data_IF_005722801687
#
_entry.id   IF_005722801687
#
_cell.length_a   1.000
_cell.length_b   1.000
_cell.length_c   1.000
_cell.angle_alpha   90.00
_cell.angle_beta   90.00
_cell.angle_gamma   90.00
#
_symmetry.space_group_name_H-M   'P 1'
#
loop_
_entity.id
_entity.type
_entity.pdbx_description
1 polymer ?
#
# COMPACT_ATOMS: atom_id res chain seq x y z
N UNK A 1 -10.43 -24.40 -44.59
CA UNK A 1 -11.09 -23.27 -44.44
C UNK A 1 -11.26 -22.92 -42.84
N UNK A 2 -10.31 -22.22 -42.79
CA UNK A 2 -9.95 -21.13 -41.42
C UNK A 2 -10.74 -19.45 -41.79
N UNK A 3 -11.47 -19.03 -40.91
CA UNK A 3 -11.89 -18.23 -40.98
C UNK A 3 -10.69 -16.88 -40.33
N UNK A 4 -10.33 -15.78 -41.14
CA UNK A 4 -9.73 -14.82 -40.56
C UNK A 4 -10.52 -14.27 -39.97
N UNK A 5 -10.24 -13.89 -38.74
CA UNK A 5 -11.31 -12.71 -37.97
C UNK A 5 -10.34 -11.82 -38.20
N UNK A 6 -10.68 -10.81 -38.96
CA UNK A 6 -9.88 -9.46 -39.01
C UNK A 6 -9.96 -8.97 -37.45
N UNK A 7 -9.03 -8.55 -36.86
CA UNK A 7 -8.84 -7.65 -35.82
C UNK A 7 -9.07 -6.21 -36.36
N UNK A 8 -9.67 -5.68 -36.33
CA UNK A 8 -10.13 -4.14 -36.75
C UNK A 8 -9.37 -3.32 -35.46
N UNK A 9 -8.17 -2.68 -35.46
CA UNK A 9 -7.48 -2.07 -34.41
C UNK A 9 -8.81 0.01 -34.45
N UNK A 10 -9.54 -0.14 -33.67
CA UNK A 10 -10.08 0.82 -33.70
C UNK A 10 -9.79 2.28 -33.05
N UNK A 11 -8.24 1.88 -32.26
CA UNK A 11 -7.58 3.11 -31.74
C UNK A 11 -7.15 4.42 -33.38
N UNK A 12 -7.04 3.79 -34.23
CA UNK A 12 -6.59 4.76 -35.46
C UNK A 12 -7.62 5.17 -35.74
N UNK A 13 -8.97 4.97 -35.68
CA UNK A 13 -10.01 5.56 -35.79
C UNK A 13 -10.64 6.10 -35.11
N UNK A 14 -10.76 5.86 -34.16
CA UNK A 14 -11.12 7.51 -32.94
C UNK A 14 -10.25 8.21 -32.16
N UNK A 15 -8.79 8.11 -33.41
CA UNK A 15 -7.42 9.05 -32.60
C UNK A 15 -7.03 8.54 -31.01
N UNK A 16 -7.48 7.67 -30.73
CA UNK A 16 -7.52 6.72 -29.14
C UNK A 16 -5.50 6.55 -29.51
N UNK A 17 -4.46 7.19 -28.21
CA UNK A 17 -3.61 7.04 -27.93
C UNK A 17 -3.32 5.79 -27.39
N UNK A 18 -4.35 5.20 -26.62
CA UNK A 18 -4.23 3.58 -25.86
C UNK A 18 -5.61 3.66 -25.34
N UNK A 19 -6.07 2.17 -25.05
CA UNK A 19 -6.98 1.20 -25.32
C UNK A 19 -7.84 2.19 -24.01
N UNK A 20 -9.26 2.66 -24.39
CA UNK A 20 -10.04 3.19 -23.50
C UNK A 20 -10.49 2.95 -22.34
N UNK A 21 -10.94 1.02 -21.73
CA UNK A 21 -11.15 0.12 -21.05
C UNK A 21 -10.08 -0.63 -20.31
N UNK A 22 -9.06 0.27 -20.50
CA UNK A 22 -7.91 -0.72 -19.50
C UNK A 22 -8.32 -0.74 -18.39
N UNK A 23 -8.43 -1.85 -17.77
CA UNK A 23 -8.54 -2.48 -16.29
C UNK A 23 -7.46 -1.91 -15.42
N UNK A 24 -6.37 -1.78 -16.11
CA UNK A 24 -5.39 -1.36 -15.45
C UNK A 24 -5.40 0.57 -15.10
N UNK A 25 -5.76 0.75 -13.88
CA UNK A 25 -5.70 2.42 -13.48
C UNK A 25 -4.58 2.85 -14.14
N UNK A 26 -4.60 3.70 -15.30
CA UNK A 26 -3.27 4.38 -15.20
C UNK A 26 -3.59 5.50 -14.65
N UNK A 27 -2.07 6.19 -13.81
CA UNK A 27 -1.94 7.28 -13.12
C UNK A 27 -2.23 8.53 -13.82
N UNK A 28 -1.95 8.48 -15.47
CA UNK A 28 -2.22 9.52 -16.24
C UNK A 28 -3.53 10.16 -16.49
N UNK A 29 -4.78 8.96 -16.17
CA UNK A 29 -6.19 9.68 -16.33
C UNK A 29 -6.40 9.99 -14.91
N UNK A 30 -5.91 10.06 -13.56
CA UNK A 30 -6.38 10.34 -12.34
C UNK A 30 -6.89 11.59 -12.19
N UNK A 31 -8.32 12.19 -12.19
CA UNK A 31 -8.73 13.37 -11.80
C UNK A 31 -8.73 13.23 -10.50
N UNK A 32 -7.60 14.01 -9.93
CA UNK A 32 -7.59 13.80 -8.40
C UNK A 32 -8.21 15.08 -7.75
N UNK A 33 -9.45 14.71 -7.46
CA UNK A 33 -10.30 15.73 -7.01
C UNK A 33 -9.73 16.61 -5.61
N UNK A 34 -10.76 17.47 -5.60
CA UNK A 34 -9.85 18.27 -4.41
C UNK A 34 -9.73 17.33 -2.90
N UNK A 35 -10.84 16.75 -2.79
CA UNK A 35 -10.92 16.01 -1.78
C UNK A 35 -10.17 14.55 -2.15
N UNK A 36 -9.29 14.18 -2.83
CA UNK A 36 -8.52 13.28 -2.62
C UNK A 36 -7.19 13.87 -2.66
N UNK A 37 -7.10 14.96 -3.12
CA UNK A 37 -5.75 16.07 -2.88
C UNK A 37 -5.36 15.87 -1.20
N UNK A 38 -6.39 16.66 -0.98
CA UNK A 38 -6.58 16.93 0.62
C UNK A 38 -5.91 15.75 1.61
N UNK A 39 -6.16 14.28 1.43
CA UNK A 39 -6.68 13.06 1.71
C UNK A 39 -5.17 12.60 1.52
N UNK A 40 -4.07 12.77 0.11
CA UNK A 40 -3.22 12.35 0.12
C UNK A 40 -2.17 13.20 0.42
N UNK A 41 -2.00 14.53 1.05
CA UNK A 41 -1.59 15.76 1.29
C UNK A 41 -1.36 15.67 2.83
N UNK A 42 -2.34 15.40 3.39
CA UNK A 42 -2.43 14.54 4.91
C UNK A 42 -1.53 12.96 4.87
N UNK A 43 -1.94 12.30 4.20
CA UNK A 43 -1.27 11.44 4.53
C UNK A 43 0.31 11.34 4.53
N UNK A 44 0.42 12.11 3.69
CA UNK A 44 2.10 12.19 2.92
C UNK A 44 2.49 13.40 4.26
N UNK A 45 2.18 14.00 4.65
CA UNK A 45 2.37 14.82 5.65
C UNK A 45 2.45 13.88 6.92
N UNK A 46 1.48 13.44 7.49
CA UNK A 46 2.02 11.93 8.45
C UNK A 46 2.82 11.32 8.90
N UNK A 47 3.03 10.77 7.65
CA UNK A 47 4.65 9.90 6.93
C UNK A 47 5.68 10.91 7.04
N UNK A 48 6.04 12.09 6.53
CA UNK A 48 7.16 12.73 6.72
C UNK A 48 7.10 12.97 7.83
N UNK A 49 6.21 13.21 8.98
CA UNK A 49 6.11 13.98 10.26
C UNK A 49 6.23 12.45 10.92
N UNK A 50 6.94 11.48 10.57
CA UNK A 50 6.76 9.95 11.26
C UNK A 50 5.39 10.05 12.33
N UNK A 51 4.22 10.24 12.02
CA UNK A 51 3.21 9.57 12.80
C UNK A 51 2.60 8.36 13.04
N UNK A 52 3.49 7.72 12.75
CA UNK A 52 3.28 6.04 13.01
C UNK A 52 1.74 5.34 11.87
N UNK A 53 0.76 6.26 12.19
CA UNK A 53 -0.38 5.31 11.08
C UNK A 53 -1.08 6.54 10.27
N UNK A 54 -1.57 6.44 9.38
CA UNK A 54 -2.73 7.27 8.55
C UNK A 54 -3.48 6.76 7.78
N UNK A 55 -5.15 7.00 8.19
CA UNK A 55 -5.99 6.27 7.81
C UNK A 55 -6.92 6.99 6.93
N UNK A 56 -7.29 6.65 5.47
CA UNK A 56 -7.77 7.14 4.34
C UNK A 56 -9.04 6.54 4.32
N UNK A 57 -10.21 7.01 4.56
CA UNK A 57 -11.70 6.21 4.47
C UNK A 57 -11.82 6.87 3.29
N UNK A 58 -12.78 5.81 2.86
CA UNK A 58 -13.49 6.31 1.67
C UNK A 58 -14.74 5.13 1.44
N UNK A 59 -15.91 5.17 0.09
CA UNK A 59 -16.71 4.36 0.16
C UNK A 59 -15.83 3.70 -1.55
N UNK A 60 -16.76 2.28 -1.68
CA UNK A 60 -16.46 1.22 -2.51
C UNK A 60 -16.66 2.49 -3.86
N UNK A 61 -15.46 2.29 -4.61
CA UNK A 61 -15.48 2.91 -6.11
C UNK A 61 -15.07 4.18 -6.24
N UNK A 62 -14.15 5.07 -4.69
CA UNK A 62 -13.88 6.47 -4.49
C UNK A 62 -12.28 6.47 -4.82
N UNK A 63 -12.44 5.33 -6.07
CA UNK A 63 -10.62 5.44 -6.15
C UNK A 63 -9.37 5.35 -5.28
N UNK A 64 -9.93 4.75 -3.73
CA UNK A 64 -9.13 4.30 -2.46
C UNK A 64 -7.71 3.53 -3.50
N UNK A 65 -7.81 2.19 -3.80
CA UNK A 65 -7.15 1.69 -4.82
C UNK A 65 -5.75 2.21 -5.66
N UNK A 66 -6.36 3.31 -6.66
CA UNK A 66 -5.94 4.02 -7.08
C UNK A 66 -5.07 5.33 -6.22
N UNK A 67 -5.29 6.28 -5.40
CA UNK A 67 -4.76 6.27 -4.53
C UNK A 67 -3.61 5.93 -3.39
N UNK A 68 -4.07 4.63 -3.68
CA UNK A 68 -2.59 3.63 -3.11
C UNK A 68 -1.59 3.76 -3.45
N UNK A 69 -1.50 3.65 -5.00
CA UNK A 69 -0.84 3.22 -6.23
C UNK A 69 0.13 4.30 -5.97
N UNK A 70 -0.90 5.36 -6.19
CA UNK A 70 -0.22 6.95 -6.48
C UNK A 70 0.39 7.32 -5.27
N UNK A 71 0.34 7.35 -3.91
CA UNK A 71 1.08 7.13 -2.87
C UNK A 71 2.55 6.38 -2.97
N UNK A 72 2.43 5.10 -3.09
CA UNK A 72 3.29 4.31 -2.95
C UNK A 72 3.85 4.86 -4.22
N UNK A 73 3.99 5.07 -5.53
CA UNK A 73 4.67 5.37 -6.50
C UNK A 73 5.61 6.55 -5.92
N UNK A 74 4.60 8.05 -5.44
CA UNK A 74 5.48 9.01 -4.94
C UNK A 74 6.24 8.77 -3.94
N UNK A 75 6.72 7.68 -3.03
CA UNK A 75 7.06 7.64 -1.91
C UNK A 75 8.07 7.10 -2.27
N UNK A 76 8.09 6.09 -3.71
CA UNK A 76 9.44 5.33 -4.14
C UNK A 76 10.11 6.37 -4.95
N UNK A 77 9.56 7.31 -5.54
CA UNK A 77 10.08 8.67 -5.75
C UNK A 77 11.44 9.53 -4.99
N UNK A 78 10.57 9.68 -3.65
CA UNK A 78 10.85 10.29 -2.57
C UNK A 78 12.16 10.00 -1.69
N UNK A 79 12.42 8.72 -2.72
CA UNK A 79 13.18 7.98 -1.94
C UNK A 79 12.85 6.83 -0.39
N UNK A 80 11.66 6.90 -0.44
CA UNK A 80 10.94 6.19 0.83
C UNK A 80 11.25 4.46 0.60
N UNK A 81 11.31 4.11 1.41
CA UNK A 81 10.84 2.35 1.19
C UNK A 81 9.60 2.48 1.36
N UNK A 82 8.75 2.03 0.36
CA UNK A 82 7.88 1.75 0.14
C UNK A 82 6.97 0.32 -0.02
N UNK A 83 6.07 -0.16 0.62
CA UNK A 83 5.21 -1.22 -0.16
C UNK A 83 3.66 -1.31 0.13
N UNK A 84 3.32 -1.86 -0.89
CA UNK A 84 1.84 -1.96 -0.71
C UNK A 84 1.42 -3.14 -0.83
N UNK A 85 0.21 -3.27 -0.06
CA UNK A 85 -0.76 -4.81 0.13
C UNK A 85 -2.27 -4.20 -0.29
N UNK A 86 -2.39 -5.53 -0.95
CA UNK A 86 -3.79 -4.50 -1.89
C UNK A 86 -4.79 -5.78 -1.60
N UNK A 87 -4.58 -6.62 -0.95
CA UNK A 87 -5.54 -7.82 -0.18
C UNK A 87 -5.00 -8.59 1.13
N UNK A 88 -5.30 -7.69 2.37
CA UNK A 88 -4.54 -8.25 3.60
C UNK A 88 -5.28 -9.00 4.10
N UNK A 89 -6.69 -9.73 4.06
CA UNK A 89 -7.04 -11.02 4.64
C UNK A 89 -6.81 -11.74 4.32
N UNK A 90 -5.37 -12.59 5.26
CA UNK A 90 -4.49 -13.52 5.75
C UNK A 90 -4.90 -14.35 6.99
N UNK A 91 -4.58 -15.49 6.33
CA UNK A 91 -5.73 -16.62 7.56
C UNK A 91 -4.85 -16.51 8.96
N UNK A 92 -3.81 -15.67 8.95
CA UNK A 92 -2.86 -15.92 10.45
C UNK A 92 -2.12 -14.77 10.39
N UNK A 93 -1.82 -14.51 11.50
CA UNK A 93 -0.36 -12.88 12.24
C UNK A 93 1.00 -13.92 11.06
N UNK A 94 1.05 -14.89 11.03
CA UNK A 94 2.03 -15.43 10.47
C UNK A 94 2.07 -15.30 9.01
N UNK A 95 1.03 -15.36 8.20
CA UNK A 95 0.94 -15.29 7.26
C UNK A 95 1.29 -14.10 6.28
N UNK A 96 0.67 -13.13 7.29
CA UNK A 96 0.55 -11.61 7.23
C UNK A 96 1.99 -10.91 7.36
N UNK A 97 2.67 -11.68 8.06
CA UNK A 97 4.21 -11.14 8.86
C UNK A 97 5.19 -12.04 7.43
N UNK A 98 4.95 -12.77 6.93
CA UNK A 98 5.78 -13.68 5.80
C UNK A 98 5.06 -12.73 4.84
N UNK A 99 4.54 -12.43 4.34
CA UNK A 99 4.16 -11.58 3.05
C UNK A 99 4.62 -10.28 3.27
N UNK A 100 4.61 -9.30 4.23
CA UNK A 100 5.09 -8.30 4.77
C UNK A 100 6.45 -8.23 4.18
N UNK A 101 7.35 -9.56 5.35
CA UNK A 101 8.74 -9.32 4.87
C UNK A 101 8.63 -9.60 2.97
N UNK A 102 8.18 -10.87 2.61
CA UNK A 102 8.59 -10.65 1.19
C UNK A 102 8.22 -9.18 0.35
N UNK A 103 7.13 -8.86 0.51
CA UNK A 103 7.46 -7.24 0.44
C UNK A 103 8.33 -6.39 0.66
N UNK A 104 8.66 -6.44 1.95
CA UNK A 104 9.95 -5.48 1.70
C UNK A 104 11.49 -5.98 1.09
N UNK A 105 11.03 -7.43 0.08
CA UNK A 105 12.32 -7.75 -0.05
C UNK A 105 13.41 -8.44 1.53
N UNK A 106 12.49 -8.95 2.29
CA UNK A 106 13.47 -9.70 3.42
C UNK A 106 13.01 -11.36 3.44
N UNK A 107 14.18 -11.99 3.24
CA UNK A 107 13.80 -13.46 3.51
C UNK A 107 12.55 -13.70 4.58
N UNK A 108 11.76 -14.31 4.15
CA UNK A 108 10.76 -14.85 4.81
C UNK A 108 10.89 -16.04 6.22
N UNK A 109 11.03 -15.92 7.37
CA UNK A 109 11.23 -16.83 8.49
C UNK A 109 10.01 -18.21 8.44
N UNK A 110 10.13 -18.76 9.09
CA UNK A 110 9.68 -20.09 9.37
C UNK A 110 8.24 -20.12 10.38
N UNK A 111 8.70 -18.96 11.34
CA UNK A 111 7.32 -18.57 12.67
C UNK A 111 7.07 -17.41 12.34
N UNK A 112 5.57 -16.81 13.09
CA UNK A 112 5.31 -15.78 13.50
C UNK A 112 6.45 -14.92 14.02
N UNK A 113 7.52 -15.36 15.22
CA UNK A 113 8.34 -14.77 15.72
C UNK A 113 9.44 -14.22 15.05
N UNK A 114 9.90 -14.99 14.11
CA UNK A 114 10.85 -14.93 13.49
C UNK A 114 10.89 -14.27 12.35
N UNK A 115 9.26 -14.04 11.62
CA UNK A 115 9.24 -13.02 10.86
C UNK A 115 9.00 -11.81 11.51
N UNK A 116 8.86 -11.62 12.54
CA UNK A 116 8.54 -10.22 13.60
C UNK A 116 9.36 -9.56 13.57
N UNK A 117 11.23 -10.76 14.15
CA UNK A 117 12.24 -10.23 14.26
C UNK A 117 13.27 -10.32 13.34
N UNK A 118 12.17 -10.87 12.01
CA UNK A 118 13.11 -10.47 10.78
C UNK A 118 13.02 -8.76 10.21
N UNK A 119 11.33 -8.65 10.37
CA UNK A 119 10.76 -7.36 10.32
C UNK A 119 11.62 -6.26 10.94
N UNK A 120 11.56 -6.16 12.74
CA UNK A 120 12.00 -5.49 13.27
C UNK A 120 13.45 -4.70 13.09
N UNK A 121 14.74 -6.08 12.74
CA UNK A 121 15.97 -5.58 12.61
C UNK A 121 15.95 -4.53 10.97
N UNK A 122 15.24 -5.24 10.15
CA UNK A 122 15.09 -4.13 9.02
C UNK A 122 14.57 -2.54 9.59
N UNK A 123 13.94 -2.84 10.16
CA UNK A 123 13.32 -1.40 10.58
C UNK A 123 14.13 -0.43 11.54
N UNK A 124 15.08 -1.27 12.05
CA UNK A 124 16.36 -0.62 12.88
C UNK A 124 17.28 -0.10 11.51
N UNK A 125 17.89 -1.15 11.27
CA UNK A 125 18.98 -0.87 10.32
C UNK A 125 18.67 0.39 8.95
N UNK A 126 17.37 0.30 8.59
CA UNK A 126 17.11 1.19 7.50
C UNK A 126 16.28 2.34 8.19
N UNK A 127 15.48 2.37 9.36
CA UNK A 127 14.65 3.44 10.04
C UNK A 127 15.81 4.55 11.17
N UNK A 128 16.78 3.80 11.33
CA UNK A 128 17.30 4.47 12.34
C UNK A 128 18.67 4.65 11.89
N UNK A 129 19.85 3.90 11.65
CA UNK A 129 20.82 3.84 10.53
C UNK A 129 21.19 4.41 9.19
N UNK A 130 20.28 3.90 8.42
CA UNK A 130 20.23 4.82 7.41
C UNK A 130 19.41 6.08 7.07
N UNK A 131 18.72 6.19 8.14
CA UNK A 131 17.55 7.49 8.06
C UNK A 131 16.77 7.20 6.98
N UNK A 132 16.30 6.36 6.80
CA UNK A 132 15.09 6.30 5.66
C UNK A 132 13.78 6.00 6.06
N UNK A 133 12.94 6.51 5.95
CA UNK A 133 11.07 6.39 6.12
C UNK A 133 10.82 5.26 5.47
N UNK A 134 10.17 4.21 6.06
CA UNK A 134 9.83 3.11 5.81
C UNK A 134 8.04 2.46 5.56
N UNK A 135 7.87 2.50 4.93
CA UNK A 135 6.27 2.69 4.46
C UNK A 135 5.51 1.63 4.41
N UNK A 136 4.40 1.16 4.97
CA UNK A 136 3.58 -0.39 4.63
C UNK A 136 2.31 0.60 4.20
N UNK A 137 1.64 0.10 2.88
CA UNK A 137 0.36 0.41 2.30
C UNK A 137 -0.58 -0.50 2.25
N UNK A 138 -1.34 -0.47 3.48
CA UNK A 138 -2.49 -1.76 2.85
C UNK A 138 -4.01 -0.92 2.84
N UNK A 139 -4.36 -1.41 1.15
CA UNK A 139 -5.37 -0.98 0.60
C UNK A 139 -6.27 -2.51 1.23
N UNK A 140 -7.97 -2.57 0.69
CA UNK A 140 -8.62 -3.10 1.62
C UNK A 140 -8.68 -2.91 3.02
N UNK A 141 -8.41 -2.42 4.15
CA UNK A 141 -8.14 -2.63 5.54
C UNK A 141 -9.05 -2.86 6.10
N UNK A 142 -10.15 -3.12 5.54
CA UNK A 142 -11.29 -3.39 6.26
C UNK A 142 -11.33 -4.91 6.48
N UNK A 143 -10.26 -5.56 5.64
CA UNK A 143 -10.22 -7.34 5.67
C UNK A 143 -9.47 -7.42 6.55
N UNK A 144 -8.40 -6.59 7.43
CA UNK A 144 -7.82 -7.12 8.51
C UNK A 144 -8.40 -7.26 9.89
N UNK A 145 -8.60 -8.43 10.18
CA UNK A 145 -9.12 -8.96 11.08
C UNK A 145 -8.51 -8.43 12.03
N UNK A 146 -8.96 -8.34 13.34
CA UNK A 146 -8.61 -7.88 14.88
C UNK A 146 -6.76 -8.61 15.09
N UNK A 147 -6.85 -9.78 15.05
CA UNK A 147 -5.53 -10.49 15.34
C UNK A 147 -3.89 -10.15 14.24
N UNK A 148 -4.97 -9.66 13.12
CA UNK A 148 -4.02 -9.15 12.51
C UNK A 148 -3.56 -8.09 12.32
N UNK A 149 -4.67 -7.15 13.07
CA UNK A 149 -4.61 -5.56 13.37
C UNK A 149 -3.26 -5.27 14.62
N UNK A 150 -3.70 -6.48 15.46
CA UNK A 150 -2.76 -7.03 16.83
C UNK A 150 -1.19 -6.96 15.81
N UNK A 151 -1.33 -7.79 15.27
CA UNK A 151 0.36 -8.17 14.48
C UNK A 151 1.43 -7.00 14.54
N UNK A 152 0.22 -6.09 13.20
CA UNK A 152 1.07 -4.70 12.75
C UNK A 152 1.30 -3.69 14.11
N UNK A 153 0.21 -3.76 15.09
CA UNK A 153 0.17 -3.16 16.33
C UNK A 153 1.45 -3.07 17.23
N UNK A 154 1.97 -4.39 17.01
CA UNK A 154 3.51 -5.14 17.71
C UNK A 154 4.22 -4.29 17.22
N UNK A 155 4.41 -4.19 15.74
CA UNK A 155 5.68 -3.82 14.79
C UNK A 155 5.43 -2.53 14.87
N UNK A 156 4.21 -1.47 15.18
CA UNK A 156 4.79 -0.66 15.48
C UNK A 156 4.61 0.49 16.57
N UNK A 157 4.86 -0.67 17.60
CA UNK A 157 5.03 0.07 18.79
C UNK A 157 6.06 -0.73 19.65
N UNK A 158 7.01 -1.32 18.66
CA UNK A 158 8.57 -1.66 18.96
C UNK A 158 9.41 -0.62 19.08
N UNK A 159 10.26 -1.04 20.70
CA UNK A 159 10.75 0.41 21.20
C UNK A 159 11.90 0.62 20.39
N UNK A 160 11.72 2.11 20.20
CA UNK A 160 12.45 2.85 19.29
C UNK A 160 11.75 4.16 20.13
N UNK A 161 12.73 5.80 20.10
CA UNK A 161 12.63 7.06 20.03
C UNK A 161 11.73 7.71 18.64
N UNK A 162 11.81 6.94 18.06
CA UNK A 162 10.69 7.49 16.41
C UNK A 162 9.85 5.91 16.43
N UNK A 163 9.02 6.42 15.80
CA UNK A 163 7.87 5.45 14.48
C UNK A 163 8.90 4.74 13.09
N UNK A 164 9.30 3.63 13.53
CA UNK A 164 10.44 3.56 12.12
C UNK A 164 9.51 2.96 11.33
N UNK A 165 7.93 2.18 11.45
CA UNK A 165 7.22 2.02 10.32
C UNK A 165 6.78 3.06 10.17
N UNK A 166 6.06 3.63 8.77
CA UNK A 166 4.79 4.23 8.81
C UNK A 166 3.49 3.47 8.23
N UNK A 167 2.35 3.41 8.63
CA UNK A 167 1.22 2.78 7.80
C UNK A 167 0.25 3.25 7.43
N UNK A 168 0.24 3.04 6.28
CA UNK A 168 -1.29 3.70 5.81
C UNK A 168 -2.18 2.85 5.48
N UNK A 169 -3.59 3.05 5.73
CA UNK A 169 -4.83 2.06 5.83
C UNK A 169 -5.62 3.02 4.96
N UNK A 170 -6.06 2.18 3.66
CA UNK A 170 -7.49 2.93 3.04
C UNK A 170 -8.44 1.58 3.02
N UNK A 171 -9.35 1.79 4.31
CA UNK A 171 -9.98 1.16 4.87
C UNK A 171 -11.86 1.95 4.13
N UNK A 172 -12.75 0.72 3.75
CA UNK A 172 -13.78 1.12 3.55
C UNK A 172 -14.65 2.21 4.84
N UNK A 173 -15.27 3.14 4.63
CA UNK A 173 -16.10 4.47 5.18
C UNK A 173 -16.94 2.98 6.89
N UNK A 174 -17.44 2.06 6.24
CA UNK A 174 -17.89 0.91 7.56
C UNK A 174 -16.97 0.85 8.25
N UNK A 175 -15.77 0.89 8.30
CA UNK A 175 -15.04 0.48 9.06
C UNK A 175 -14.76 1.74 10.07
N UNK A 176 -15.51 2.44 10.12
CA UNK A 176 -15.34 3.56 11.42
C UNK A 176 -16.23 2.92 12.84
N UNK A 177 -17.12 2.05 12.14
CA UNK A 177 -18.16 1.24 13.71
C UNK A 177 -17.50 0.10 14.56
#
# INVERSE_FOLDING_TARGET
MASLVRHIDYKPFFELIEEPFNTVASPRFFYLSPIHAIALNKSVSAVVNRKGVSVVYGDVGTGKSTLARIMHDHFQEQGFISVLLTNPGYVSENALMRTINEAFEIKPGRSLKDNEDRLKAFLLENGEINNKTIVLIIDEAQELKLPLLEAIRRILNFESDKKLLQLVLFPQEEFRA
#
